data_IF_913603224871
#
_entry.id   IF_913603224871
#
_cell.length_a   1.000
_cell.length_b   1.000
_cell.length_c   1.000
_cell.angle_alpha   90.00
_cell.angle_beta   90.00
_cell.angle_gamma   90.00
#
_symmetry.space_group_name_H-M   'P 1'
#
loop_
_entity.id
_entity.type
_entity.pdbx_description
1 polymer ?
#
# COMPACT_ATOMS: atom_id res chain seq x y z
N UNK A 1 -37.94 9.66 36.75
CA UNK A 1 -37.88 11.00 35.91
C UNK A 1 -36.50 10.86 35.59
N UNK A 2 -35.75 10.14 34.78
CA UNK A 2 -34.23 9.99 34.50
C UNK A 2 -33.79 9.75 33.06
N UNK A 3 -34.75 10.47 31.97
CA UNK A 3 -34.45 10.32 30.73
C UNK A 3 -34.26 11.46 30.27
N UNK A 4 -33.21 12.46 30.44
CA UNK A 4 -32.80 13.71 29.68
C UNK A 4 -31.30 13.86 29.37
N UNK A 5 -30.80 12.95 29.62
CA UNK A 5 -28.81 13.00 29.25
C UNK A 5 -28.27 12.27 28.54
N UNK A 6 -29.01 11.61 26.92
CA UNK A 6 -28.27 11.15 26.14
C UNK A 6 -27.77 12.46 25.27
N UNK A 7 -26.98 13.09 25.28
CA UNK A 7 -26.72 13.75 24.61
C UNK A 7 -26.54 13.21 23.12
N UNK A 8 -27.33 13.46 22.30
CA UNK A 8 -27.48 12.99 20.53
C UNK A 8 -26.64 14.03 20.03
N UNK A 9 -25.74 13.12 19.93
CA UNK A 9 -24.39 13.96 19.59
C UNK A 9 -24.17 13.57 17.95
N UNK A 10 -24.40 14.50 17.41
CA UNK A 10 -25.08 14.26 15.77
C UNK A 10 -23.90 13.71 15.06
N UNK A 11 -23.61 12.85 14.60
CA UNK A 11 -22.27 12.69 13.97
C UNK A 11 -21.32 13.82 13.94
N UNK A 12 -20.54 14.66 13.62
CA UNK A 12 -19.93 15.43 13.03
C UNK A 12 -19.07 14.95 11.96
N UNK A 13 -19.07 14.71 10.58
CA UNK A 13 -18.55 14.79 9.53
C UNK A 13 -17.28 15.27 9.75
N UNK A 14 -16.80 16.09 10.09
CA UNK A 14 -15.37 16.79 10.33
C UNK A 14 -15.28 16.41 11.74
N UNK A 15 -15.25 15.41 12.47
CA UNK A 15 -14.65 14.96 13.64
C UNK A 15 -13.49 14.11 13.36
N UNK A 16 -12.26 15.13 13.38
CA UNK A 16 -10.83 14.33 12.95
C UNK A 16 -10.49 13.45 14.16
N UNK A 17 -10.72 13.43 15.16
CA UNK A 17 -10.72 11.79 15.87
C UNK A 17 -10.81 10.96 15.80
N UNK A 18 -12.46 10.62 15.34
CA UNK A 18 -13.24 9.74 14.36
C UNK A 18 -12.23 9.04 13.45
N UNK A 19 -12.17 10.13 12.53
CA UNK A 19 -11.91 10.23 10.88
C UNK A 19 -10.13 9.31 11.22
N UNK A 20 -9.53 10.19 12.41
CA UNK A 20 -8.18 9.65 12.18
C UNK A 20 -8.10 8.01 13.67
N UNK A 21 -8.82 7.98 14.69
CA UNK A 21 -8.38 6.93 15.21
C UNK A 21 -9.93 6.33 15.17
N UNK A 22 -10.89 6.04 14.79
CA UNK A 22 -12.17 5.06 14.37
C UNK A 22 -11.50 3.65 13.88
N UNK A 23 -11.52 2.69 14.51
CA UNK A 23 -11.22 1.66 14.67
C UNK A 23 -11.59 0.82 13.12
N UNK A 24 -12.22 1.97 12.70
CA UNK A 24 -13.53 0.56 11.44
C UNK A 24 -12.90 1.19 10.01
N UNK A 25 -11.50 1.79 9.62
CA UNK A 25 -11.51 2.32 7.89
C UNK A 25 -10.11 3.06 7.88
N UNK A 26 -9.02 2.96 8.44
CA UNK A 26 -7.78 3.26 8.52
C UNK A 26 -7.01 2.08 7.24
N UNK A 27 -7.37 1.24 7.53
CA UNK A 27 -6.54 0.00 6.27
C UNK A 27 -7.02 0.07 5.01
N UNK A 28 -8.55 0.48 4.73
CA UNK A 28 -9.02 0.41 3.42
C UNK A 28 -8.29 1.49 2.80
N UNK A 29 -8.17 3.32 3.54
CA UNK A 29 -7.77 4.28 2.73
C UNK A 29 -5.89 4.35 2.41
N UNK A 30 -5.14 3.51 3.34
CA UNK A 30 -4.24 3.36 3.63
C UNK A 30 -3.44 2.97 2.73
N UNK A 31 -4.34 1.32 1.99
CA UNK A 31 -3.65 0.33 0.99
C UNK A 31 -3.87 0.71 -0.02
N UNK A 32 -4.73 1.85 -0.55
CA UNK A 32 -4.93 2.23 -1.64
C UNK A 32 -3.44 3.04 -2.35
N UNK A 33 -2.68 3.61 -1.22
CA UNK A 33 -1.65 4.30 -1.63
C UNK A 33 -0.56 3.43 -1.85
N UNK A 34 -0.07 2.36 -1.74
CA UNK A 34 1.05 1.56 -2.18
C UNK A 34 0.64 0.74 -3.20
N UNK A 35 -0.80 0.48 -3.70
CA UNK A 35 -1.46 -0.25 -4.99
C UNK A 35 -1.30 0.88 -5.83
N UNK A 36 -1.77 2.34 -6.15
CA UNK A 36 -1.67 2.85 -6.31
C UNK A 36 -0.46 3.12 -7.34
N UNK A 37 0.64 3.70 -6.31
CA UNK A 37 1.68 4.02 -6.51
C UNK A 37 2.75 2.57 -7.20
N UNK A 38 2.51 1.66 -7.08
CA UNK A 38 3.17 0.81 -8.00
C UNK A 38 2.39 0.33 -9.11
N UNK A 39 1.45 0.62 -9.71
CA UNK A 39 1.16 0.37 -10.55
C UNK A 39 1.48 1.25 -11.15
N UNK A 40 1.33 2.77 -11.17
CA UNK A 40 1.56 4.01 -11.49
C UNK A 40 3.28 3.25 -12.06
N UNK A 41 3.97 3.17 -11.02
CA UNK A 41 5.31 2.76 -11.29
C UNK A 41 5.42 1.92 -12.69
N UNK A 42 4.65 0.64 -12.76
CA UNK A 42 4.77 -0.33 -13.94
C UNK A 42 4.37 0.47 -14.85
N UNK A 43 3.43 1.21 -14.77
CA UNK A 43 3.17 2.36 -15.95
C UNK A 43 4.55 3.29 -16.69
N UNK A 44 4.64 4.11 -15.96
CA UNK A 44 5.88 4.66 -16.38
C UNK A 44 7.05 3.87 -16.59
N UNK A 45 7.44 2.75 -16.62
CA UNK A 45 8.70 1.66 -16.31
C UNK A 45 7.99 1.57 -18.11
N UNK A 46 6.65 0.85 -18.45
CA UNK A 46 6.66 0.44 -19.55
C UNK A 46 6.69 2.38 -20.95
N UNK A 47 6.33 2.95 -20.05
CA UNK A 47 6.32 4.45 -20.33
C UNK A 47 8.30 4.68 -21.04
N UNK A 48 8.50 4.48 -20.23
CA UNK A 48 10.57 4.89 -19.98
C UNK A 48 11.00 3.75 -21.07
N UNK A 49 10.78 2.75 -21.12
CA UNK A 49 10.98 1.66 -22.17
C UNK A 49 10.90 2.08 -23.77
N UNK A 50 9.46 2.60 -23.88
CA UNK A 50 8.59 2.86 -25.05
C UNK A 50 9.22 4.67 -25.74
N UNK A 51 9.19 5.14 -24.70
CA UNK A 51 9.78 6.55 -24.79
C UNK A 51 10.87 6.97 -25.18
N UNK A 52 11.43 5.91 -24.13
CA UNK A 52 13.09 6.34 -23.92
C UNK A 52 13.54 7.50 -23.91
N UNK A 53 12.57 8.21 -22.78
CA UNK A 53 12.56 9.72 -21.94
C UNK A 53 12.48 9.40 -20.48
N UNK A 54 13.99 9.69 -20.20
CA UNK A 54 14.75 9.35 -18.59
C UNK A 54 13.64 10.29 -17.78
N UNK A 55 12.82 10.78 -17.85
CA UNK A 55 11.98 11.35 -16.42
C UNK A 55 11.05 10.57 -16.48
N UNK A 56 10.42 9.50 -17.36
CA UNK A 56 9.49 8.47 -17.18
C UNK A 56 9.98 7.15 -15.86
N UNK A 57 11.13 6.98 -16.41
CA UNK A 57 12.31 6.12 -15.58
C UNK A 57 12.38 6.40 -14.01
N UNK A 58 12.33 8.23 -14.16
CA UNK A 58 13.05 8.49 -12.67
C UNK A 58 11.00 8.63 -12.00
N UNK A 59 10.58 9.02 -12.83
CA UNK A 59 8.69 8.87 -11.93
C UNK A 59 8.43 7.77 -11.43
N UNK A 60 8.64 6.90 -12.70
CA UNK A 60 8.62 5.28 -11.86
C UNK A 60 9.29 4.91 -10.83
N UNK A 61 10.61 4.93 -10.74
CA UNK A 61 11.51 4.95 -9.70
C UNK A 61 10.85 5.14 -8.35
N UNK A 62 9.97 6.55 -8.13
CA UNK A 62 10.38 7.69 -6.75
C UNK A 62 8.63 7.06 -6.37
N UNK A 63 7.20 6.46 -7.72
CA UNK A 63 6.11 5.78 -7.67
C UNK A 63 6.33 4.69 -6.95
N UNK A 64 7.64 3.70 -7.13
CA UNK A 64 7.87 2.48 -6.55
C UNK A 64 8.56 2.34 -4.88
N UNK A 65 9.30 3.73 -4.96
CA UNK A 65 9.46 4.16 -3.71
C UNK A 65 8.63 4.69 -2.40
N UNK A 66 7.65 5.16 -2.97
CA UNK A 66 6.47 5.65 -2.63
C UNK A 66 5.86 4.66 -1.93
N UNK A 67 5.55 3.56 -3.17
CA UNK A 67 4.44 2.54 -2.49
C UNK A 67 5.58 1.52 -1.37
N UNK A 68 7.06 1.58 -1.39
CA UNK A 68 7.52 0.60 -0.69
C UNK A 68 7.40 1.31 1.07
N UNK A 69 7.51 2.67 1.05
CA UNK A 69 7.40 3.51 2.02
C UNK A 69 5.98 3.49 2.44
N UNK A 70 4.99 3.64 1.99
CA UNK A 70 3.47 3.63 2.24
C UNK A 70 3.38 1.91 2.53
N UNK A 71 4.26 0.60 2.58
CA UNK A 71 3.42 -0.29 3.12
C UNK A 71 3.67 -0.34 4.40
N UNK A 72 5.04 -0.59 4.85
CA UNK A 72 4.73 -0.93 6.32
C UNK A 72 3.32 0.15 7.19
N UNK A 73 3.08 1.37 6.62
CA UNK A 73 1.76 2.13 7.06
C UNK A 73 0.69 1.20 7.16
N UNK A 74 0.63 0.74 5.97
CA UNK A 74 -0.65 -0.63 5.62
C UNK A 74 -0.43 -1.81 5.87
N UNK A 75 0.74 -2.39 6.14
CA UNK A 75 0.76 -3.59 7.21
C UNK A 75 0.39 -3.27 8.39
N UNK A 76 0.82 -2.16 9.12
CA UNK A 76 0.46 -1.73 10.64
C UNK A 76 -1.12 -1.74 10.73
N UNK A 77 -1.81 -0.82 10.07
CA UNK A 77 -2.91 -0.86 10.18
C UNK A 77 -3.87 -1.66 9.76
N UNK A 78 -3.77 -2.62 8.96
CA UNK A 78 -3.97 -3.93 8.34
C UNK A 78 -4.29 -4.89 9.82
N UNK A 79 -2.94 -4.87 10.13
CA UNK A 79 -3.09 -6.10 11.62
C UNK A 79 -3.79 -5.44 12.62
N UNK A 80 -3.78 -3.82 12.57
CA UNK A 80 -4.85 -3.55 13.85
C UNK A 80 -6.04 -3.62 13.09
N UNK A 81 -6.62 -3.33 12.17
CA UNK A 81 -7.92 -4.07 11.54
C UNK A 81 -8.33 -5.67 12.20
N UNK A 82 -7.43 -6.52 11.88
CA UNK A 82 -7.56 -8.09 11.75
C UNK A 82 -7.69 -7.90 13.86
N UNK A 83 -7.01 -7.27 13.97
CA UNK A 83 -7.03 -7.44 16.19
C UNK A 83 -8.03 -6.46 16.72
N UNK A 84 -8.53 -5.73 15.99
CA UNK A 84 -9.12 -4.54 17.00
C UNK A 84 -10.99 -4.35 16.16
N UNK A 85 -10.84 -4.71 15.01
CA UNK A 85 -12.09 -4.71 14.51
C UNK A 85 -12.46 -6.35 14.19
N UNK A 86 -11.99 -7.34 14.03
CA UNK A 86 -12.06 -8.89 13.91
C UNK A 86 -12.00 -9.16 15.35
N UNK A 87 -11.31 -8.92 16.26
CA UNK A 87 -11.25 -9.68 17.38
C UNK A 87 -10.02 -10.30 17.65
N UNK A 88 -8.99 -9.83 16.43
CA UNK A 88 -8.53 -11.70 16.63
C UNK A 88 -8.63 -12.46 15.88
N UNK A 89 -9.97 -12.45 15.34
CA UNK A 89 -10.39 -13.97 14.75
C UNK A 89 -9.54 -14.80 13.65
N UNK A 90 -9.98 -16.15 13.93
CA UNK A 90 -8.80 -17.13 13.23
C UNK A 90 -8.22 -16.95 11.83
N UNK A 91 -7.24 -16.68 11.62
CA UNK A 91 -7.13 -16.19 10.51
C UNK A 91 -6.82 -17.62 9.49
N UNK A 92 -8.32 -17.89 8.70
CA UNK A 92 -8.72 -19.07 7.72
C UNK A 92 -9.59 -18.58 6.66
N UNK A 93 -9.54 -18.60 5.02
CA UNK A 93 -10.07 -18.59 3.98
C UNK A 93 -9.57 -17.61 3.60
N UNK A 94 -10.73 -16.31 3.32
CA UNK A 94 -10.04 -15.48 2.45
C UNK A 94 -9.00 -14.73 3.24
N UNK A 95 -9.26 -14.07 4.75
CA UNK A 95 -8.47 -13.59 5.49
C UNK A 95 -7.21 -13.98 5.82
N UNK A 96 -7.11 -15.46 5.75
CA UNK A 96 -5.75 -15.69 5.18
C UNK A 96 -5.01 -15.77 4.16
N UNK A 97 -5.82 -15.98 2.92
CA UNK A 97 -5.57 -15.84 1.46
C UNK A 97 -4.83 -14.06 1.31
N UNK A 98 -5.90 -13.48 1.74
CA UNK A 98 -5.33 -11.97 2.24
C UNK A 98 -4.50 -11.75 2.74
N UNK A 99 -3.41 -12.07 3.68
CA UNK A 99 -2.35 -11.92 4.39
C UNK A 99 -1.39 -12.97 3.45
N UNK A 100 -1.48 -13.75 2.66
CA UNK A 100 -0.45 -14.42 2.12
C UNK A 100 0.23 -13.46 0.96
N UNK A 101 -1.40 -12.99 0.20
CA UNK A 101 -0.56 -11.91 -0.78
C UNK A 101 -0.67 -10.76 -0.82
N UNK A 102 -1.02 -10.28 0.61
CA UNK A 102 -0.56 -9.03 0.98
C UNK A 102 0.66 -9.26 1.22
N UNK A 103 1.54 -10.13 1.87
CA UNK A 103 2.85 -10.12 2.28
C UNK A 103 4.12 -10.53 1.48
N UNK A 104 3.43 -11.40 0.38
CA UNK A 104 4.18 -11.65 -0.65
C UNK A 104 4.66 -10.54 -1.74
N UNK A 105 3.40 -9.79 -2.00
CA UNK A 105 3.25 -8.63 -2.84
C UNK A 105 4.17 -7.23 -2.04
N UNK A 106 3.98 -6.93 -0.92
CA UNK A 106 4.77 -6.01 0.11
C UNK A 106 6.46 -6.85 0.10
N UNK A 107 6.25 -8.13 0.17
CA UNK A 107 8.19 -8.76 -0.37
C UNK A 107 8.69 -8.33 -1.95
N UNK A 108 7.61 -8.33 -2.54
CA UNK A 108 7.92 -8.51 -4.11
C UNK A 108 8.41 -7.07 -4.28
N UNK A 109 7.63 -5.84 -3.79
CA UNK A 109 7.74 -4.71 -3.84
C UNK A 109 8.61 -4.04 -3.10
N UNK A 110 9.20 -4.89 -2.24
CA UNK A 110 10.70 -4.06 -0.96
C UNK A 110 11.85 -4.48 -2.54
N UNK A 111 11.64 -6.13 -2.39
CA UNK A 111 12.77 -6.72 -3.91
C UNK A 111 13.05 -5.92 -4.56
N UNK A 112 12.08 -5.32 -5.33
CA UNK A 112 11.88 -4.84 -6.45
C UNK A 112 12.53 -3.32 -6.28
N UNK A 113 11.90 -2.59 -5.29
CA UNK A 113 12.80 -1.36 -5.42
C UNK A 113 14.19 -1.45 -4.57
N UNK A 114 14.78 -2.34 -4.32
CA UNK A 114 16.05 -2.99 -3.69
C UNK A 114 16.61 -3.22 -5.37
N UNK A 115 16.21 -4.04 -6.00
CA UNK A 115 16.87 -3.85 -7.71
C UNK A 115 16.73 -2.58 -8.02
N UNK A 116 15.98 -1.70 -8.06
CA UNK A 116 15.53 -0.63 -8.78
C UNK A 116 16.73 0.91 -8.84
N UNK A 117 16.99 0.05 -6.90
CA UNK A 117 18.33 1.59 -6.44
C UNK A 117 19.74 1.05 -6.85
N UNK A 118 19.89 -0.34 -7.20
CA UNK A 118 20.91 -1.12 -7.22
C UNK A 118 21.06 -0.81 -8.35
N UNK A 119 20.25 -0.69 -9.42
CA UNK A 119 19.87 -0.48 -10.76
C UNK A 119 20.79 1.39 -11.28
N UNK A 120 19.58 2.01 -10.23
CA UNK A 120 20.69 3.41 -10.74
C UNK A 120 21.56 3.66 -10.51
N UNK A 121 22.14 2.96 -9.27
CA UNK A 121 23.56 3.08 -8.63
C UNK A 121 24.56 3.13 -9.75
N UNK A 122 24.47 2.01 -10.82
CA UNK A 122 25.05 1.41 -11.70
C UNK A 122 24.96 1.69 -13.00
N UNK A 123 24.03 2.82 -13.03
CA UNK A 123 23.16 3.54 -14.59
C UNK A 123 22.84 2.11 -15.50
N UNK A 124 22.87 1.03 -14.85
CA UNK A 124 21.96 0.08 -15.37
C UNK A 124 20.77 0.07 -15.73
N UNK A 125 20.09 -0.65 -17.17
CA UNK A 125 18.53 -0.31 -17.19
C UNK A 125 17.73 -1.50 -17.14
N UNK A 126 16.30 -2.03 -16.64
CA UNK A 126 15.89 -2.81 -16.28
C UNK A 126 15.56 -3.85 -17.03
N UNK A 127 16.19 -4.87 -16.42
CA UNK A 127 15.94 -6.09 -17.97
C UNK A 127 14.67 -7.02 -17.55
N UNK A 128 14.87 -8.38 -18.72
CA UNK A 128 13.68 -8.95 -18.14
C UNK A 128 12.79 -9.45 -17.34
N UNK A 129 13.75 -9.81 -16.20
CA UNK A 129 13.64 -10.45 -14.72
C UNK A 129 12.77 -9.32 -14.22
N UNK A 130 13.01 -8.10 -14.26
CA UNK A 130 12.52 -7.18 -13.20
C UNK A 130 11.21 -6.53 -13.90
N UNK A 131 11.21 -7.25 -14.96
CA UNK A 131 9.85 -6.83 -15.55
C UNK A 131 8.80 -8.33 -15.29
N UNK A 132 9.54 -9.25 -15.12
CA UNK A 132 8.81 -10.71 -15.02
C UNK A 132 8.33 -10.35 -13.11
N UNK A 133 8.79 -10.24 -12.27
CA UNK A 133 9.07 -9.93 -10.87
C UNK A 133 8.20 -9.06 -10.57
N UNK A 134 8.26 -7.34 -11.80
CA UNK A 134 6.85 -6.41 -11.78
C UNK A 134 5.53 -7.27 -11.88
N UNK A 135 5.87 -7.91 -13.15
CA UNK A 135 4.24 -8.76 -13.50
C UNK A 135 3.91 -9.67 -12.12
N UNK A 136 4.33 -9.92 -11.71
CA UNK A 136 4.05 -10.86 -10.27
C UNK A 136 4.46 -10.27 -9.12
N UNK A 137 4.00 -9.25 -8.70
CA UNK A 137 4.50 -8.55 -7.27
C UNK A 137 2.78 -7.70 -7.62
#
# INVERSE_FOLDING_TARGET
MTLLLAASHSPNPFDLKSALLAGHAQHPVIIHFPIALFMASAVFELLAVWRKQPLFASVAYYNLLGAAVTLPLAIATGLGAWQWQLEGAAIKGNLRLHMIFALTSASLIFFLSWMRWRFRLKGISPGFAYFAVTFLA
#
